data_IF_994973297723
#
_entry.id   IF_994973297723
#
_cell.length_a   1.000
_cell.length_b   1.000
_cell.length_c   1.000
_cell.angle_alpha   90.00
_cell.angle_beta   90.00
_cell.angle_gamma   90.00
#
_symmetry.space_group_name_H-M   'P 1'
#
loop_
_entity.id
_entity.type
_entity.pdbx_description
1 polymer ?
#
# COMPACT_ATOMS: atom_id res chain seq x y z
N UNK A 1 -10.09 -4.96 -19.19
CA UNK A 1 -9.73 -3.49 -19.43
C UNK A 1 -9.70 -3.52 -21.30
N UNK A 2 -9.78 -2.32 -21.68
CA UNK A 2 -9.64 -1.42 -22.82
C UNK A 2 -9.31 -0.26 -23.13
N UNK A 3 -8.36 -0.03 -23.87
CA UNK A 3 -7.46 1.15 -23.67
C UNK A 3 -7.80 1.75 -25.08
N UNK A 4 -7.72 3.03 -25.12
CA UNK A 4 -7.84 3.84 -26.60
C UNK A 4 -8.47 5.25 -26.52
N UNK A 5 -8.08 5.86 -27.75
CA UNK A 5 -9.02 7.36 -27.90
C UNK A 5 -10.27 7.02 -28.12
N UNK A 6 -11.27 7.80 -27.42
CA UNK A 6 -12.86 8.04 -27.80
C UNK A 6 -13.23 9.19 -28.10
N UNK A 7 -14.38 9.96 -28.51
CA UNK A 7 -15.05 10.97 -28.33
C UNK A 7 -15.46 11.94 -27.36
N UNK A 8 -15.29 12.73 -26.73
CA UNK A 8 -16.21 12.61 -25.69
C UNK A 8 -17.09 12.23 -24.65
N UNK A 9 -18.52 12.09 -25.82
CA UNK A 9 -19.57 11.28 -25.34
C UNK A 9 -19.82 9.87 -25.46
N UNK A 10 -18.54 9.03 -25.64
CA UNK A 10 -18.10 7.63 -25.88
C UNK A 10 -17.16 7.77 -25.05
N UNK A 11 -16.35 8.33 -24.48
CA UNK A 11 -15.67 8.42 -23.28
C UNK A 11 -16.13 8.33 -21.41
N UNK A 12 -17.70 8.43 -21.38
CA UNK A 12 -18.39 8.16 -20.76
C UNK A 12 -17.81 6.92 -19.61
N UNK A 13 -17.84 6.45 -18.52
CA UNK A 13 -17.20 5.65 -17.81
C UNK A 13 -16.31 5.15 -18.10
N UNK A 14 -15.41 5.78 -18.83
CA UNK A 14 -14.16 5.90 -18.74
C UNK A 14 -12.97 6.49 -18.06
N UNK A 15 -11.76 6.39 -17.54
CA UNK A 15 -10.99 6.84 -16.73
C UNK A 15 -9.69 7.81 -17.86
N UNK A 16 -9.42 8.72 -17.36
CA UNK A 16 -8.13 9.25 -18.14
C UNK A 16 -6.94 8.89 -17.68
N UNK A 17 -6.26 8.45 -18.52
CA UNK A 17 -5.17 7.64 -18.80
C UNK A 17 -3.86 8.27 -18.25
N UNK A 18 -3.79 9.95 -18.52
CA UNK A 18 -3.11 10.77 -18.56
C UNK A 18 -3.32 12.60 -18.04
N UNK A 19 -3.12 13.45 -17.42
CA UNK A 19 -3.48 14.14 -17.29
C UNK A 19 -3.72 15.34 -18.41
N UNK A 20 -5.31 15.50 -18.69
CA UNK A 20 -5.17 16.51 -20.21
C UNK A 20 -5.03 17.61 -19.78
N UNK A 21 -4.19 18.41 -20.54
CA UNK A 21 -4.16 20.03 -20.30
C UNK A 21 -4.58 20.73 -21.80
N UNK A 22 -5.51 21.34 -22.33
CA UNK A 22 -6.20 22.01 -23.09
C UNK A 22 -7.03 23.51 -23.30
N UNK A 23 -6.02 24.58 -22.93
CA UNK A 23 -6.14 25.97 -22.53
C UNK A 23 -6.25 25.80 -21.43
N UNK A 24 -7.95 26.55 -20.76
CA UNK A 24 -7.73 26.33 -19.02
C UNK A 24 -7.86 25.03 -18.49
N UNK A 25 -8.41 24.08 -19.08
CA UNK A 25 -8.62 22.72 -19.13
C UNK A 25 -7.35 21.92 -18.79
N UNK A 26 -7.44 21.33 -17.23
CA UNK A 26 -6.99 20.37 -16.42
C UNK A 26 -7.91 19.84 -16.16
N UNK A 27 -7.90 17.97 -16.96
CA UNK A 27 -8.18 17.13 -16.23
C UNK A 27 -7.45 16.11 -15.93
N UNK A 28 -7.08 15.59 -14.23
CA UNK A 28 -6.06 14.90 -14.01
C UNK A 28 -6.31 13.48 -14.68
N UNK A 29 -4.70 12.63 -14.55
CA UNK A 29 -5.19 11.28 -14.82
C UNK A 29 -5.67 10.71 -13.47
N UNK A 30 -6.36 9.55 -14.04
CA UNK A 30 -7.35 8.39 -13.33
C UNK A 30 -9.07 9.41 -12.91
N UNK A 31 -9.29 10.30 -13.42
CA UNK A 31 -10.71 11.12 -13.57
C UNK A 31 -11.35 10.33 -14.26
N UNK A 32 -12.40 9.86 -13.83
CA UNK A 32 -13.80 9.59 -14.35
C UNK A 32 -14.36 9.93 -15.11
N UNK A 33 -14.85 9.80 -16.33
CA UNK A 33 -15.62 10.78 -17.24
C UNK A 33 -17.24 10.93 -16.98
N UNK A 34 -17.67 11.46 -16.51
CA UNK A 34 -18.98 11.65 -16.54
C UNK A 34 -19.49 12.62 -17.46
N UNK A 35 -20.94 12.95 -17.92
CA UNK A 35 -21.40 13.99 -18.03
C UNK A 35 -21.46 15.42 -18.05
N UNK A 36 -20.60 15.50 -16.73
CA UNK A 36 -19.63 17.09 -16.38
C UNK A 36 -18.69 17.07 -17.31
N UNK A 37 -17.66 16.05 -16.78
CA UNK A 37 -16.43 16.30 -17.69
C UNK A 37 -16.50 16.50 -19.38
N UNK A 38 -17.83 15.76 -19.69
CA UNK A 38 -17.52 15.57 -21.11
C UNK A 38 -18.12 17.15 -21.57
N UNK A 39 -19.41 17.11 -20.90
CA UNK A 39 -19.17 19.38 -21.15
C UNK A 39 -18.00 20.11 -20.88
N UNK A 40 -17.35 20.03 -20.52
CA UNK A 40 -15.61 20.81 -19.95
C UNK A 40 -14.89 20.30 -21.56
N UNK A 41 -14.50 18.96 -21.78
CA UNK A 41 -14.15 18.43 -22.86
C UNK A 41 -14.59 19.26 -23.99
N UNK A 42 -15.84 19.24 -24.65
CA UNK A 42 -16.26 19.81 -25.19
C UNK A 42 -16.34 21.57 -25.63
N UNK A 43 -16.54 22.20 -24.44
CA UNK A 43 -16.28 23.35 -24.26
C UNK A 43 -14.87 24.00 -24.78
N UNK A 44 -13.60 22.70 -24.42
CA UNK A 44 -12.96 23.30 -24.52
C UNK A 44 -11.71 22.56 -25.90
N UNK A 45 -13.24 22.86 -26.92
CA UNK A 45 -13.05 22.07 -28.18
C UNK A 45 -11.55 20.37 -28.34
N UNK A 46 -11.88 19.65 -27.28
CA UNK A 46 -10.96 18.20 -27.16
C UNK A 46 -11.98 17.43 -27.87
N UNK A 47 -11.38 17.01 -29.15
CA UNK A 47 -12.40 16.22 -30.38
C UNK A 47 -12.11 14.50 -29.39
N UNK A 48 -10.79 14.12 -29.06
CA UNK A 48 -10.57 13.31 -28.20
C UNK A 48 -10.09 12.77 -27.34
N UNK A 49 -10.44 11.81 -26.53
CA UNK A 49 -9.75 11.40 -24.95
C UNK A 49 -9.23 10.31 -24.61
N UNK A 50 -8.09 9.80 -24.43
CA UNK A 50 -7.37 8.51 -24.47
C UNK A 50 -7.99 8.02 -22.93
N UNK A 51 -8.80 7.24 -22.92
CA UNK A 51 -9.28 6.40 -21.33
C UNK A 51 -9.20 5.46 -21.95
N UNK A 52 -9.40 4.64 -20.42
CA UNK A 52 -9.07 3.18 -19.85
C UNK A 52 -10.53 3.09 -19.56
N UNK A 53 -11.18 1.41 -20.27
CA UNK A 53 -12.55 1.39 -19.44
C UNK A 53 -12.10 0.09 -19.08
N UNK A 54 -12.70 -0.07 -17.62
CA UNK A 54 -12.60 -1.56 -17.32
C UNK A 54 -13.77 -2.75 -17.76
N UNK A 55 -13.49 -3.72 -17.87
CA UNK A 55 -14.68 -4.64 -18.60
C UNK A 55 -15.32 -4.80 -17.76
N UNK A 56 -16.54 -5.95 -17.98
CA UNK A 56 -17.32 -6.80 -17.11
C UNK A 56 -15.92 -7.66 -16.55
N UNK A 57 -16.17 -8.03 -15.28
CA UNK A 57 -15.26 -8.59 -14.10
C UNK A 57 -14.31 -8.36 -13.90
N UNK A 58 -13.55 -7.06 -14.36
CA UNK A 58 -12.38 -6.04 -13.67
C UNK A 58 -13.30 -5.13 -12.41
N UNK A 59 -11.99 -4.98 -11.60
CA UNK A 59 -12.46 -4.08 -10.34
C UNK A 59 -10.82 -3.18 -10.98
N UNK A 60 -11.70 -2.01 -10.13
CA UNK A 60 -10.76 -0.55 -10.36
C UNK A 60 -8.92 -0.81 -9.44
N UNK A 61 -8.16 -0.65 -9.60
CA UNK A 61 -6.82 -0.16 -9.18
C UNK A 61 -6.76 -0.20 -7.56
N UNK A 62 -7.93 1.28 -7.19
CA UNK A 62 -7.83 1.77 -6.02
C UNK A 62 -8.97 0.50 -5.17
N UNK A 63 -9.92 -0.31 -5.77
CA UNK A 63 -10.60 -1.39 -4.77
C UNK A 63 -9.51 -2.28 -5.03
N UNK A 64 -8.82 -2.64 -5.85
CA UNK A 64 -7.86 -4.16 -5.72
C UNK A 64 -6.68 -3.94 -4.82
N UNK A 65 -6.13 -2.55 -4.73
CA UNK A 65 -4.78 -1.80 -3.44
C UNK A 65 -5.47 -1.96 -2.40
N UNK A 66 -6.94 -1.60 -1.70
CA UNK A 66 -7.03 -1.19 -1.18
C UNK A 66 -7.85 -2.79 -0.16
N UNK A 67 -8.49 -3.38 -1.14
CA UNK A 67 -8.41 -4.76 -0.83
C UNK A 67 -7.62 -5.88 -0.40
N UNK A 68 -6.62 -5.86 -1.08
CA UNK A 68 -5.28 -6.81 -0.77
C UNK A 68 -4.85 -6.54 0.73
N UNK A 69 -4.45 -4.38 0.58
CA UNK A 69 -3.69 -3.69 1.84
C UNK A 69 -4.21 -3.89 3.03
N UNK A 70 -5.56 -4.28 3.17
CA UNK A 70 -6.56 -4.76 3.89
C UNK A 70 -6.31 -6.10 4.68
N UNK A 71 -6.32 -6.71 3.77
CA UNK A 71 -5.84 -8.37 4.27
C UNK A 71 -4.57 -9.12 4.92
N UNK A 72 -3.65 -7.82 3.92
CA UNK A 72 -2.01 -7.95 4.84
C UNK A 72 -1.79 -7.57 6.00
N UNK A 73 -3.18 -6.10 6.09
CA UNK A 73 -2.85 -5.62 7.84
C UNK A 73 -3.20 -6.44 8.53
N UNK A 74 -2.54 -6.75 9.82
CA UNK A 74 -2.49 -7.40 11.36
C UNK A 74 -2.25 -6.15 12.08
N UNK A 75 -1.71 -7.00 13.01
CA UNK A 75 -2.06 -5.90 14.31
C UNK A 75 -0.91 -4.90 14.46
N UNK A 76 -0.78 -3.59 15.04
CA UNK A 76 -0.63 -2.23 14.72
C UNK A 76 0.13 -2.13 13.34
N UNK A 77 -0.49 -2.35 12.56
CA UNK A 77 -0.44 -2.01 11.01
C UNK A 77 -1.47 -1.25 10.71
N UNK A 78 -1.31 -0.07 10.13
CA UNK A 78 -2.60 0.92 9.88
C UNK A 78 -2.47 1.55 8.32
N UNK A 79 -3.42 0.89 7.60
CA UNK A 79 -3.65 0.76 6.13
C UNK A 79 -4.23 2.47 5.78
N UNK A 80 -3.68 3.50 4.63
CA UNK A 80 -4.24 4.17 4.10
C UNK A 80 -5.35 3.98 3.28
N UNK A 81 -6.42 4.97 3.24
CA UNK A 81 -6.66 4.83 1.67
C UNK A 81 -6.06 4.72 0.40
N UNK A 82 -7.15 3.56 -0.36
CA UNK A 82 -6.20 3.41 -1.66
C UNK A 82 -6.57 4.53 -2.63
N UNK A 83 -5.42 5.13 -3.94
CA UNK A 83 -5.20 5.89 -4.13
C UNK A 83 -4.51 5.95 -5.59
N UNK A 84 -5.11 6.17 -7.00
CA UNK A 84 -4.20 5.88 -8.21
C UNK A 84 -3.12 4.64 -7.63
N UNK A 85 -4.29 3.10 -7.62
CA UNK A 85 -3.48 2.01 -7.58
C UNK A 85 -2.19 1.60 -6.57
N UNK A 86 -2.53 2.78 -5.50
CA UNK A 86 -1.75 2.47 -4.48
C UNK A 86 -2.21 2.23 -3.04
N UNK A 87 -1.88 1.91 -2.22
CA UNK A 87 -2.23 1.39 -0.76
C UNK A 87 -1.08 1.42 0.02
N UNK A 88 -0.86 2.49 0.99
CA UNK A 88 0.13 2.24 2.09
C UNK A 88 0.44 1.63 3.02
N UNK A 89 1.06 1.06 4.02
CA UNK A 89 0.67 0.74 5.28
C UNK A 89 1.95 1.20 6.22
N UNK A 90 1.58 1.60 7.55
CA UNK A 90 2.03 2.37 8.03
C UNK A 90 2.13 1.62 9.42
N UNK A 91 3.35 1.66 10.77
CA UNK A 91 3.25 1.36 11.79
C UNK A 91 2.15 2.34 12.81
N UNK A 92 1.54 1.50 13.45
CA UNK A 92 0.42 2.40 14.07
C UNK A 92 1.44 2.68 15.57
N UNK A 93 2.49 2.31 15.93
CA UNK A 93 3.38 2.70 16.89
C UNK A 93 4.78 2.01 17.10
N UNK A 94 5.77 2.62 18.04
CA UNK A 94 6.90 2.45 17.94
C UNK A 94 7.24 -0.01 18.26
N UNK A 95 7.76 -0.19 17.42
CA UNK A 95 8.47 -2.06 17.62
C UNK A 95 9.37 -1.98 16.37
N UNK A 96 9.05 -3.76 16.18
CA UNK A 96 9.61 -4.47 15.19
C UNK A 96 8.69 -5.01 14.10
N UNK A 97 8.69 -4.49 12.94
CA UNK A 97 7.93 -4.75 11.84
C UNK A 97 8.60 -6.54 11.59
N UNK A 98 6.96 -7.30 11.89
CA UNK A 98 7.42 -8.57 11.91
C UNK A 98 6.27 -9.15 9.85
N UNK A 99 7.18 -9.86 9.15
CA UNK A 99 6.62 -9.82 7.64
C UNK A 99 6.84 -11.47 7.59
N UNK A 100 5.29 -11.92 7.35
CA UNK A 100 5.51 -13.31 6.55
C UNK A 100 5.82 -12.90 5.01
N UNK A 101 7.39 -13.51 4.93
CA UNK A 101 8.45 -13.48 3.62
C UNK A 101 6.93 -14.33 2.50
N UNK A 102 6.57 -15.40 2.96
CA UNK A 102 5.75 -16.38 2.10
C UNK A 102 4.77 -16.09 1.55
N UNK A 103 4.30 -15.11 2.37
CA UNK A 103 2.82 -14.26 2.13
C UNK A 103 3.20 -13.29 1.00
N UNK A 104 4.33 -12.91 0.94
CA UNK A 104 4.95 -11.88 0.38
C UNK A 104 5.72 -12.15 -1.32
N UNK A 105 6.01 -13.60 -1.02
CA UNK A 105 6.03 -13.97 -2.13
C UNK A 105 4.79 -14.64 -3.10
N UNK A 106 3.79 -15.25 -2.27
CA UNK A 106 2.71 -15.55 -2.73
C UNK A 106 1.86 -14.76 -3.36
N UNK A 107 1.73 -13.37 -3.14
CA UNK A 107 1.15 -12.41 -3.55
C UNK A 107 1.84 -11.76 -4.95
N UNK A 108 3.24 -12.24 -4.83
CA UNK A 108 3.61 -11.18 -5.54
C UNK A 108 3.85 -12.31 -7.28
N UNK A 109 3.83 -13.66 -6.78
CA UNK A 109 3.93 -14.50 -7.75
C UNK A 109 2.40 -14.77 -8.19
N UNK A 110 1.48 -13.86 -8.46
CA UNK A 110 0.18 -14.17 -8.66
C UNK A 110 -0.38 -13.65 -10.22
N UNK A 111 0.38 -12.65 -10.53
CA UNK A 111 0.54 -11.75 -11.46
C UNK A 111 0.95 -10.43 -11.64
N UNK A 112 1.66 -10.24 -12.76
CA UNK A 112 2.76 -8.86 -12.75
C UNK A 112 1.88 -7.32 -12.40
N UNK A 113 0.41 -7.53 -12.45
CA UNK A 113 -0.56 -6.35 -12.45
C UNK A 113 0.06 -6.04 -11.03
N UNK A 114 0.18 -6.94 -10.19
CA UNK A 114 0.03 -7.08 -8.33
C UNK A 114 1.66 -6.75 -7.95
N UNK A 115 2.06 -5.90 -7.04
CA UNK A 115 3.13 -5.49 -6.64
C UNK A 115 2.58 -5.31 -5.04
N UNK A 116 3.61 -5.94 -4.16
CA UNK A 116 3.45 -5.76 -2.81
C UNK A 116 4.79 -6.05 -2.05
N UNK A 117 5.60 -4.48 -1.42
CA UNK A 117 6.45 -4.71 -0.98
C UNK A 117 6.55 -4.17 0.59
N UNK A 118 7.89 -4.53 1.22
CA UNK A 118 7.49 -4.16 2.57
C UNK A 118 9.17 -3.51 2.59
N UNK A 119 9.05 -2.62 3.92
CA UNK A 119 10.41 -2.75 4.76
C UNK A 119 10.86 -4.23 5.10
N UNK A 120 12.39 -4.36 4.99
CA UNK A 120 13.06 -5.68 5.53
C UNK A 120 12.19 -5.94 7.04
N UNK A 121 12.24 -7.61 6.84
CA UNK A 121 11.52 -8.33 8.45
C UNK A 121 12.37 -7.53 9.23
N UNK A 122 11.81 -7.59 10.70
CA UNK A 122 12.69 -7.78 12.19
C UNK A 122 13.10 -6.30 12.08
N UNK A 123 12.74 -5.20 10.72
CA UNK A 123 13.32 -4.09 11.23
C UNK A 123 12.17 -3.05 12.57
N UNK A 124 13.19 -2.40 13.12
CA UNK A 124 12.46 -1.52 13.98
C UNK A 124 12.04 -0.27 13.26
N UNK A 125 11.20 -0.15 13.61
CA UNK A 125 9.79 0.94 13.47
C UNK A 125 9.52 2.21 14.30
N UNK A 126 9.76 3.29 13.99
CA UNK A 126 8.81 4.17 14.84
C UNK A 126 7.21 4.52 14.12
N UNK A 127 6.25 4.69 15.11
CA UNK A 127 4.89 5.42 14.75
C UNK A 127 4.70 5.88 13.16
N UNK A 128 4.19 5.95 12.99
CA UNK A 128 3.96 6.76 11.35
C UNK A 128 4.63 6.67 10.61
N UNK A 129 5.46 5.47 10.76
CA UNK A 129 6.61 4.91 9.54
C UNK A 129 5.87 4.37 8.81
N UNK A 130 6.51 4.92 7.41
CA UNK A 130 5.61 3.63 5.90
C UNK A 130 6.45 2.60 6.30
N UNK A 131 5.64 1.19 6.55
CA UNK A 131 6.33 0.01 6.42
C UNK A 131 5.86 -1.18 5.47
N UNK A 132 5.38 -0.50 4.33
CA UNK A 132 5.00 -1.44 2.92
C UNK A 132 3.70 -0.56 2.39
N UNK A 133 4.16 -1.11 0.97
CA UNK A 133 2.82 -0.86 0.03
C UNK A 133 2.36 -1.68 -1.05
N UNK A 134 1.10 -2.09 -1.42
CA UNK A 134 -0.01 -2.21 -2.21
C UNK A 134 0.44 -1.23 -3.72
N UNK A 135 0.77 -1.95 -4.64
CA UNK A 135 0.47 -1.00 -6.16
C UNK A 135 0.16 -2.23 -6.95
N UNK A 136 -0.69 -1.44 -7.75
CA UNK A 136 -1.57 -1.93 -8.76
C UNK A 136 -0.96 -1.35 -9.97
N UNK A 137 -0.54 -2.35 -11.21
CA UNK A 137 0.47 -1.52 -12.01
C UNK A 137 -0.43 -0.91 -13.33
N UNK A 138 -1.80 -1.54 -13.36
CA UNK A 138 -2.78 -0.99 -14.51
C UNK A 138 -3.77 -0.18 -13.91
N UNK A 139 -5.08 0.26 -14.15
CA UNK A 139 -5.95 1.26 -13.96
C UNK A 139 -7.06 0.19 -13.26
N UNK A 140 -7.01 -1.33 -13.92
CA UNK A 140 -8.04 -2.59 -13.13
C UNK A 140 -6.96 -3.89 -13.34
N UNK A 141 -7.81 -4.61 -13.18
CA UNK A 141 -7.41 -5.89 -12.77
C UNK A 141 -8.93 -7.06 -13.09
N UNK A 142 -8.54 -7.71 -13.70
CA UNK A 142 -9.77 -8.89 -13.16
C UNK A 142 -10.09 -9.25 -11.43
N UNK A 143 -11.39 -9.47 -11.35
CA UNK A 143 -11.65 -9.59 -9.86
C UNK A 143 -11.09 -10.74 -9.45
N UNK A 144 -11.11 -11.97 -10.01
CA UNK A 144 -10.50 -13.13 -9.51
C UNK A 144 -8.83 -12.87 -9.34
N UNK A 145 -8.26 -12.18 -9.74
CA UNK A 145 -6.29 -11.82 -9.45
C UNK A 145 -6.38 -11.04 -7.80
N UNK A 146 -7.46 -10.07 -8.18
CA UNK A 146 -7.48 -9.68 -6.45
C UNK A 146 -8.12 -10.60 -5.42
N UNK A 147 -8.96 -11.68 -5.75
CA UNK A 147 -10.03 -12.32 -4.58
C UNK A 147 -8.30 -13.52 -4.69
N UNK A 148 -7.79 -14.28 -5.42
CA UNK A 148 -6.46 -14.51 -5.12
C UNK A 148 -5.48 -13.86 -4.44
N UNK A 149 -5.20 -12.99 -4.77
CA UNK A 149 -4.48 -12.29 -3.78
C UNK A 149 -4.53 -12.03 -2.44
N UNK A 150 -5.81 -11.30 -2.23
CA UNK A 150 -6.59 -11.50 -0.91
C UNK A 150 -6.33 -12.67 -0.21
N UNK A 151 -6.52 -13.65 -0.98
CA UNK A 151 -6.76 -15.02 0.09
C UNK A 151 -4.90 -15.70 0.32
N UNK A 152 -4.31 -15.27 -0.57
CA UNK A 152 -2.73 -15.56 -0.77
C UNK A 152 -1.76 -15.00 0.47
N UNK A 153 -2.62 -13.50 0.75
CA UNK A 153 -2.70 -12.61 1.81
C UNK A 153 -2.73 -13.30 3.22
N UNK A 154 -3.48 -14.29 3.60
CA UNK A 154 -3.80 -15.10 4.75
C UNK A 154 -4.67 -13.59 5.69
N UNK A 155 -4.71 -13.97 7.11
CA UNK A 155 -4.85 -12.78 7.62
C UNK A 155 -3.67 -12.37 8.17
N UNK A 156 -3.28 -11.34 8.46
CA UNK A 156 -2.20 -10.10 9.09
C UNK A 156 -0.86 -10.58 8.23
N UNK A 157 -0.80 -10.54 7.35
CA UNK A 157 0.80 -11.31 6.68
C UNK A 157 1.96 -10.13 7.24
N UNK A 158 1.49 -8.74 7.79
CA UNK A 158 2.28 -8.00 8.46
C UNK A 158 1.35 -7.45 10.11
N UNK A 159 2.72 -6.94 10.76
CA UNK A 159 2.58 -6.84 12.37
C UNK A 159 3.67 -6.25 12.98
N UNK A 160 3.08 -5.05 13.53
CA UNK A 160 4.08 -4.55 14.61
C UNK A 160 4.38 -5.43 16.10
N UNK A 161 5.37 -6.17 16.37
CA UNK A 161 5.59 -6.21 17.57
C UNK A 161 6.18 -5.14 18.47
N UNK A 162 5.57 -4.61 19.37
CA UNK A 162 5.63 -3.28 20.16
C UNK A 162 6.97 -3.49 21.35
N UNK A 163 7.55 -2.43 21.17
CA UNK A 163 8.67 -2.23 22.50
C UNK A 163 7.80 -2.61 23.92
N UNK A 164 7.88 -3.54 24.75
CA UNK A 164 7.30 -3.32 26.25
C UNK A 164 8.05 -3.41 26.93
N UNK A 165 7.91 -2.74 27.94
CA UNK A 165 8.76 -2.76 28.81
C UNK A 165 8.48 -3.68 30.21
N UNK A 166 9.45 -4.23 30.17
CA UNK A 166 9.93 -5.55 31.24
C UNK A 166 10.31 -5.68 32.20
N UNK A 167 9.94 -6.01 33.58
CA UNK A 167 11.14 -5.98 35.05
C UNK A 167 11.84 -6.94 34.19
N UNK A 168 13.22 -6.68 34.35
CA UNK A 168 14.44 -7.28 34.63
C UNK A 168 15.21 -7.49 35.77
N UNK A 169 15.67 -9.01 35.76
CA UNK A 169 16.45 -9.46 37.22
C UNK A 169 17.73 -9.00 36.67
N UNK A 170 18.75 -8.35 37.30
CA UNK A 170 20.30 -8.77 37.14
C UNK A 170 21.03 -8.77 38.23
N UNK A 171 21.46 -10.35 38.11
CA UNK A 171 23.10 -10.48 39.18
C UNK A 171 24.48 -11.01 38.46
N UNK A 172 25.10 -10.33 39.63
CA UNK A 172 26.39 -10.09 39.14
C UNK A 172 26.89 -10.43 40.06
N UNK A 173 28.12 -11.40 39.87
CA UNK A 173 28.88 -12.83 40.76
C UNK A 173 30.29 -11.79 40.73
N UNK A 174 30.56 -11.46 42.45
CA UNK A 174 31.77 -10.25 42.48
C UNK A 174 33.39 -11.40 42.49
N UNK A 175 33.85 -10.93 42.07
CA UNK A 175 35.79 -11.28 42.00
C UNK A 175 36.90 -10.14 43.26
N UNK A 176 37.31 -10.73 43.57
CA UNK A 176 38.07 -9.91 44.76
C UNK A 176 39.16 -8.85 44.11
N UNK A 177 39.32 -8.99 43.10
CA UNK A 177 39.99 -7.77 42.23
C UNK A 177 38.79 -7.08 40.82
N UNK A 178 37.78 -6.94 41.03
CA UNK A 178 36.76 -6.82 40.05
C UNK A 178 36.70 -5.31 40.53
N UNK A 179 36.44 -4.58 39.91
CA UNK A 179 36.52 -2.69 40.03
C UNK A 179 34.59 -2.43 40.16
N UNK A 180 34.28 -1.73 41.24
CA UNK A 180 32.96 -1.43 41.52
C UNK A 180 31.98 -1.12 40.42
N UNK A 181 33.01 0.11 39.67
CA UNK A 181 32.21 0.69 38.45
C UNK A 181 31.97 -0.36 37.25
N UNK A 182 32.59 -1.94 37.06
CA UNK A 182 32.13 -2.70 36.17
C UNK A 182 30.86 -3.59 36.37
N UNK A 183 30.31 -3.18 37.91
CA UNK A 183 28.74 -3.30 38.15
C UNK A 183 27.70 -2.59 37.99
N UNK A 184 28.40 -1.54 38.78
CA UNK A 184 27.60 -0.24 39.00
C UNK A 184 27.18 0.17 37.81
N UNK A 185 27.80 0.31 36.51
CA UNK A 185 27.22 1.19 35.21
C UNK A 185 26.42 0.27 34.60
N UNK A 186 26.70 -1.08 34.22
CA UNK A 186 25.32 -1.67 33.85
C UNK A 186 23.96 -1.56 34.66
N UNK A 187 23.76 -1.86 35.77
CA UNK A 187 23.00 -1.19 36.51
C UNK A 187 21.76 -0.14 36.50
N UNK A 188 23.03 0.93 36.39
CA UNK A 188 22.05 1.94 35.90
C UNK A 188 21.20 2.27 34.26
N UNK A 189 21.28 1.30 33.71
CA UNK A 189 21.40 1.68 32.18
C UNK A 189 20.19 0.60 32.07
N UNK A 190 19.97 -0.49 33.04
CA UNK A 190 19.10 -1.23 32.58
C UNK A 190 17.96 -1.04 33.71
#
# INVERSE_FOLDING_TARGET
MKFGPASPAEAIGGVTVHTLRQGSLVLKKGTTIGPAEVEVLNKAGVEQVVVVRLEEGDVSEDEAAASIAQAVTGEGIIAERAFTGRANLFAGKAGVLVVDRAAVDRINGIDEAITFATLSAFKPVVEGEMVATVKLIPFGVEAKLRDAAVRAAGQGALRIAPYVIKRVGVASTLLPGLSPKVVDKPLRVT
#
